data_IF_799699039617
#
_entry.id   IF_799699039617
#
_cell.length_a   1.000
_cell.length_b   1.000
_cell.length_c   1.000
_cell.angle_alpha   90.00
_cell.angle_beta   90.00
_cell.angle_gamma   90.00
#
_symmetry.space_group_name_H-M   'P 1'
#
loop_
_entity.id
_entity.type
_entity.pdbx_description
1 polymer ?
#
# COMPACT_ATOMS: atom_id res chain seq x y z
N UNK A 1 -22.80 19.35 19.68
CA UNK A 1 -21.30 18.81 19.41
C UNK A 1 -20.67 20.14 18.65
N UNK A 2 -19.63 21.08 19.59
CA UNK A 2 -19.20 22.24 18.41
C UNK A 2 -18.51 22.02 17.49
N UNK A 3 -18.42 22.94 16.39
CA UNK A 3 -18.11 22.58 15.45
C UNK A 3 -16.56 22.33 15.20
N UNK A 4 -15.93 22.37 15.76
CA UNK A 4 -14.45 21.29 15.73
C UNK A 4 -14.37 20.42 16.09
N UNK A 5 -15.06 19.53 17.03
CA UNK A 5 -15.67 18.27 17.49
C UNK A 5 -16.07 17.75 16.22
N UNK A 6 -17.18 17.89 15.94
CA UNK A 6 -17.77 17.73 13.91
C UNK A 6 -16.82 17.62 13.34
N UNK A 7 -15.82 18.96 13.05
CA UNK A 7 -15.02 18.57 11.79
C UNK A 7 -13.65 17.45 12.01
N UNK A 8 -13.13 17.42 13.06
CA UNK A 8 -12.02 16.55 13.40
C UNK A 8 -12.94 14.99 13.36
N UNK A 9 -13.96 14.23 13.66
CA UNK A 9 -14.66 13.13 13.77
C UNK A 9 -14.76 12.86 12.03
N UNK A 10 -15.13 13.97 11.33
CA UNK A 10 -15.69 14.13 9.71
C UNK A 10 -14.05 13.48 9.35
N UNK A 11 -13.02 14.40 9.77
CA UNK A 11 -11.20 14.00 9.60
C UNK A 11 -11.42 12.71 9.08
N UNK A 12 -11.43 11.77 10.57
CA UNK A 12 -11.02 10.55 11.02
C UNK A 12 -11.88 9.75 10.44
N UNK A 13 -13.10 10.11 10.03
CA UNK A 13 -13.79 8.63 9.60
C UNK A 13 -13.53 8.90 8.07
N UNK A 14 -13.08 10.15 7.08
CA UNK A 14 -12.68 9.98 5.68
C UNK A 14 -11.14 9.69 6.13
N UNK A 15 -10.58 9.11 7.26
CA UNK A 15 -9.47 8.63 6.80
C UNK A 15 -9.32 7.05 7.00
N UNK A 16 -10.42 6.44 7.81
CA UNK A 16 -10.60 5.42 7.61
C UNK A 16 -11.27 4.76 6.32
N UNK A 17 -12.47 5.35 5.70
CA UNK A 17 -12.67 5.32 4.37
C UNK A 17 -11.86 5.49 3.76
N UNK A 18 -10.91 5.91 3.30
CA UNK A 18 -9.24 6.10 2.83
C UNK A 18 -8.49 4.63 2.77
N UNK A 19 -8.35 4.50 4.44
CA UNK A 19 -7.51 3.59 4.45
C UNK A 19 -8.35 2.00 4.14
N UNK A 20 -9.72 1.75 4.27
CA UNK A 20 -10.02 1.33 3.79
C UNK A 20 -9.85 0.15 1.67
N UNK A 21 -10.53 1.75 1.44
CA UNK A 21 -9.95 2.18 -0.31
C UNK A 21 -8.81 1.42 -0.74
N UNK A 22 -7.77 1.93 0.49
CA UNK A 22 -6.10 1.64 -0.14
C UNK A 22 -6.16 -0.22 0.28
N UNK A 23 -6.68 -0.65 1.52
CA UNK A 23 -6.59 -2.16 1.51
C UNK A 23 -7.20 -2.83 0.32
N UNK A 24 -8.31 -2.35 -0.27
CA UNK A 24 -8.99 -2.56 -1.58
C UNK A 24 -8.42 -2.69 -2.44
N UNK A 25 -7.72 -2.04 -2.63
CA UNK A 25 -6.69 -1.39 -4.14
C UNK A 25 -5.40 -2.16 -3.78
N UNK A 26 -4.74 -2.42 -2.97
CA UNK A 26 -3.64 -2.92 -2.77
C UNK A 26 -4.16 -4.87 -3.04
N UNK A 27 -5.17 -5.36 -2.60
CA UNK A 27 -5.75 -6.53 -3.00
C UNK A 27 -5.92 -6.75 -4.33
N UNK A 28 -6.33 -5.38 -5.09
CA UNK A 28 -6.33 -5.80 -6.46
C UNK A 28 -5.31 -5.32 -7.29
N UNK A 29 -4.28 -5.21 -6.49
CA UNK A 29 -2.47 -5.19 -7.47
C UNK A 29 -2.09 -5.89 -7.22
N UNK A 30 -1.97 -6.97 -6.01
CA UNK A 30 -1.99 -8.26 -6.01
C UNK A 30 -2.50 -9.05 -6.73
N UNK A 31 -3.61 -9.01 -6.94
CA UNK A 31 -4.20 -9.73 -7.60
C UNK A 31 -3.46 -9.64 -8.97
N UNK A 32 -3.40 -8.66 -9.60
CA UNK A 32 -3.11 -8.03 -11.10
C UNK A 32 -1.83 -8.90 -11.44
N UNK A 33 -1.05 -8.57 -10.35
CA UNK A 33 0.33 -9.40 -10.17
C UNK A 33 0.42 -10.67 -10.28
N UNK A 34 -0.64 -11.24 -9.46
CA UNK A 34 -0.78 -12.69 -9.61
C UNK A 34 -0.89 -13.44 -11.16
N UNK A 35 -2.01 -12.46 -11.85
CA UNK A 35 -2.49 -13.05 -13.19
C UNK A 35 -1.62 -13.01 -14.23
N UNK A 36 -0.04 -11.35 -13.36
CA UNK A 36 0.85 -11.24 -14.55
C UNK A 36 1.60 -12.65 -14.06
N UNK A 37 2.02 -12.80 -13.34
CA UNK A 37 3.22 -13.86 -12.59
C UNK A 37 2.69 -15.45 -13.71
N UNK A 38 1.25 -15.53 -13.21
CA UNK A 38 0.59 -16.78 -14.18
C UNK A 38 1.22 -16.60 -15.59
N UNK A 39 0.52 -15.84 -16.18
CA UNK A 39 0.82 -15.15 -17.84
C UNK A 39 2.51 -15.52 -17.90
N UNK A 40 3.26 -14.78 -17.28
CA UNK A 40 4.37 -15.01 -17.92
C UNK A 40 5.30 -16.38 -17.43
N UNK A 41 4.86 -16.95 -16.50
CA UNK A 41 5.38 -18.54 -16.33
C UNK A 41 4.97 -19.33 -17.74
N UNK A 42 3.75 -19.34 -17.81
CA UNK A 42 2.61 -20.32 -19.19
C UNK A 42 3.53 -19.08 -20.86
N UNK A 43 4.10 -18.24 -20.35
CA UNK A 43 4.94 -17.35 -21.98
C UNK A 43 5.76 -18.51 -21.98
N UNK A 44 6.68 -18.34 -20.76
CA UNK A 44 8.09 -18.86 -20.93
C UNK A 44 7.98 -20.05 -20.87
N UNK A 45 6.90 -21.45 -20.74
CA UNK A 45 6.91 -22.77 -20.63
C UNK A 45 6.66 -22.51 -22.17
N UNK A 46 5.87 -21.80 -22.65
CA UNK A 46 5.34 -22.36 -24.36
C UNK A 46 6.57 -21.93 -24.92
N UNK A 47 7.52 -21.28 -24.32
CA UNK A 47 8.63 -20.87 -25.53
C UNK A 47 9.58 -21.96 -25.12
N UNK A 48 9.82 -22.47 -24.08
CA UNK A 48 10.69 -24.22 -24.07
C UNK A 48 10.60 -25.14 -24.74
N UNK A 49 8.88 -25.19 -24.56
CA UNK A 49 8.17 -26.16 -25.65
C UNK A 49 8.46 -26.36 -26.88
N UNK A 50 8.33 -24.92 -27.46
CA UNK A 50 8.89 -24.30 -28.82
C UNK A 50 10.03 -24.74 -29.42
N UNK A 51 10.86 -24.11 -28.64
CA UNK A 51 12.40 -24.34 -28.53
C UNK A 51 12.60 -26.25 -28.73
N UNK A 52 11.82 -26.96 -27.89
CA UNK A 52 12.29 -28.12 -27.82
C UNK A 52 11.56 -29.16 -29.06
N UNK A 53 11.15 -28.23 -29.76
CA UNK A 53 9.93 -28.87 -31.30
C UNK A 53 10.55 -27.84 -32.40
N UNK A 54 12.06 -27.17 -32.46
CA UNK A 54 12.26 -26.32 -33.04
C UNK A 54 13.57 -27.01 -34.06
N UNK A 55 13.79 -27.31 -35.01
CA UNK A 55 14.66 -28.20 -35.85
C UNK A 55 16.17 -26.71 -35.68
N UNK A 56 15.85 -25.66 -36.41
CA UNK A 56 16.81 -25.20 -36.24
C UNK A 56 17.62 -24.88 -34.94
N UNK A 57 18.57 -25.70 -34.78
CA UNK A 57 19.43 -25.78 -33.29
C UNK A 57 19.38 -24.42 -32.86
N UNK A 58 20.08 -23.34 -33.18
CA UNK A 58 20.64 -21.37 -32.97
C UNK A 58 18.88 -21.12 -32.58
N UNK A 59 18.09 -21.32 -33.45
CA UNK A 59 16.22 -20.48 -33.01
C UNK A 59 16.27 -21.49 -31.51
N UNK A 60 15.89 -22.66 -31.64
CA UNK A 60 15.81 -23.54 -30.50
C UNK A 60 16.59 -23.08 -29.04
N UNK A 61 18.12 -22.76 -29.29
CA UNK A 61 18.39 -22.32 -28.11
C UNK A 61 18.14 -20.93 -27.89
N UNK A 62 18.05 -20.38 -28.67
CA UNK A 62 17.24 -18.51 -28.54
C UNK A 62 16.48 -18.75 -27.50
N UNK A 63 15.14 -19.30 -27.93
CA UNK A 63 13.62 -19.70 -27.61
C UNK A 63 14.12 -19.95 -26.09
N UNK A 64 14.87 -21.14 -25.96
CA UNK A 64 14.75 -22.13 -24.83
C UNK A 64 15.58 -20.91 -23.46
N UNK A 65 16.62 -20.09 -23.91
CA UNK A 65 17.06 -19.11 -23.27
C UNK A 65 16.44 -18.38 -22.74
N UNK A 66 15.33 -17.42 -23.88
CA UNK A 66 14.00 -16.49 -23.44
C UNK A 66 12.79 -17.29 -22.75
N UNK A 67 12.68 -18.01 -22.74
CA UNK A 67 11.97 -19.09 -21.61
C UNK A 67 12.49 -19.41 -20.14
N UNK A 68 13.69 -19.48 -20.13
CA UNK A 68 14.46 -19.44 -18.95
C UNK A 68 14.71 -17.86 -18.31
N UNK A 69 14.84 -16.76 -19.04
CA UNK A 69 14.59 -15.61 -18.48
C UNK A 69 13.22 -15.13 -18.08
N UNK A 70 12.35 -15.56 -18.61
CA UNK A 70 10.43 -15.63 -18.34
C UNK A 70 10.55 -16.09 -16.71
N UNK A 71 11.41 -17.14 -16.99
CA UNK A 71 10.63 -17.88 -15.29
C UNK A 71 11.70 -17.31 -14.11
N UNK A 72 13.00 -17.11 -14.37
CA UNK A 72 14.00 -15.77 -13.44
C UNK A 72 13.28 -14.57 -13.38
N UNK A 73 12.40 -13.98 -13.87
CA UNK A 73 11.84 -13.04 -13.84
C UNK A 73 10.76 -12.81 -12.71
N UNK A 74 9.77 -13.82 -13.26
CA UNK A 74 8.75 -14.73 -12.63
C UNK A 74 9.49 -14.54 -10.54
N UNK A 75 10.34 -15.95 -10.64
CA UNK A 75 10.98 -15.81 -9.04
C UNK A 75 11.71 -14.98 -8.75
N UNK A 76 12.60 -14.38 -9.33
CA UNK A 76 13.11 -13.22 -8.56
C UNK A 76 12.81 -12.17 -8.31
N UNK A 77 11.44 -11.50 -8.51
CA UNK A 77 10.49 -10.56 -9.21
C UNK A 77 9.27 -10.88 -7.98
N UNK A 78 8.88 -11.91 -7.31
CA UNK A 78 7.73 -12.69 -7.03
C UNK A 78 8.19 -11.70 -4.93
N UNK A 79 8.69 -11.87 -5.08
CA UNK A 79 8.92 -11.23 -3.18
C UNK A 79 9.25 -9.83 -2.99
N UNK A 80 9.16 -8.99 -4.28
CA UNK A 80 9.80 -7.77 -4.43
C UNK A 80 8.33 -7.32 -4.68
N UNK A 81 7.55 -8.04 -6.01
CA UNK A 81 6.54 -7.28 -6.77
C UNK A 81 5.19 -8.06 -6.13
N UNK A 82 5.23 -8.71 -5.16
CA UNK A 82 3.97 -9.18 -3.53
C UNK A 82 4.15 -9.08 -2.58
N UNK A 83 4.97 -9.82 -2.18
CA UNK A 83 4.95 -10.15 -0.71
C UNK A 83 5.34 -8.51 0.02
N UNK A 84 6.34 -7.55 -0.36
CA UNK A 84 6.81 -6.84 0.02
C UNK A 84 5.78 -5.77 0.38
N UNK A 85 5.81 -5.16 -0.84
CA UNK A 85 4.15 -4.29 -0.88
C UNK A 85 2.88 -4.50 -0.53
N UNK A 86 2.78 -6.13 -0.14
CA UNK A 86 1.25 -6.23 0.54
C UNK A 86 1.98 -6.28 2.22
N UNK A 87 2.98 -6.73 3.05
CA UNK A 87 3.60 -6.76 4.15
C UNK A 87 3.24 -4.92 4.50
N UNK A 88 4.17 -4.35 3.56
CA UNK A 88 4.44 -2.83 3.92
C UNK A 88 3.19 -1.95 3.62
N UNK A 89 2.14 -1.94 3.03
CA UNK A 89 1.24 -1.32 3.00
C UNK A 89 0.18 -1.65 4.25
N UNK A 90 -0.21 -3.12 4.11
CA UNK A 90 -1.16 -3.44 5.38
C UNK A 90 -0.46 -3.46 6.84
N UNK A 91 0.84 -3.15 6.99
CA UNK A 91 1.51 -2.95 7.83
C UNK A 91 1.14 -1.40 8.51
N UNK A 92 1.44 -0.34 7.52
CA UNK A 92 1.10 1.11 7.67
C UNK A 92 -0.33 1.54 7.59
N UNK A 93 -0.92 0.95 7.13
CA UNK A 93 -2.69 0.83 7.25
C UNK A 93 -3.02 0.47 8.75
N UNK A 94 -2.70 -0.32 9.17
CA UNK A 94 -2.77 -1.00 10.62
C UNK A 94 -2.16 0.33 11.75
N UNK A 95 -1.44 0.44 11.35
CA UNK A 95 -0.17 1.24 12.24
C UNK A 95 -0.93 2.79 12.52
N UNK A 96 -1.68 3.12 11.46
CA UNK A 96 -2.25 4.45 11.01
C UNK A 96 -3.86 4.57 11.97
N UNK A 97 -3.96 2.56 11.84
CA UNK A 97 -5.56 2.63 12.55
C UNK A 97 -5.90 2.76 14.08
N UNK A 98 -3.97 2.01 14.55
CA UNK A 98 -4.12 1.72 15.88
C UNK A 98 -3.24 2.95 16.79
N UNK A 99 -2.50 3.89 15.77
CA UNK A 99 -1.90 4.55 16.69
C UNK A 99 -2.36 5.78 16.63
N UNK A 100 -2.86 6.51 15.64
CA UNK A 100 -3.55 7.49 15.30
C UNK A 100 -5.16 7.53 15.29
N UNK A 101 -6.16 7.04 14.58
CA UNK A 101 -7.08 7.13 14.60
C UNK A 101 -7.83 6.32 15.61
N UNK A 102 -7.90 5.52 16.32
CA UNK A 102 -8.52 4.98 17.49
C UNK A 102 -8.04 5.78 18.54
N UNK A 103 -6.98 6.07 18.73
CA UNK A 103 -6.54 7.21 19.92
C UNK A 103 -7.44 8.57 19.70
N UNK A 104 -7.55 9.35 18.25
CA UNK A 104 -7.80 10.44 18.60
C UNK A 104 -9.24 10.47 19.08
N UNK A 105 -10.27 9.55 18.09
CA UNK A 105 -11.48 9.31 18.26
C UNK A 105 -12.01 9.23 20.27
N UNK A 106 -10.71 8.33 20.78
CA UNK A 106 -11.00 8.51 22.19
C UNK A 106 -10.89 9.61 22.83
N UNK A 107 -9.65 10.61 22.55
CA UNK A 107 -9.88 11.75 23.12
C UNK A 107 -11.22 13.09 23.01
N UNK A 108 -11.63 12.71 21.61
CA UNK A 108 -12.56 13.12 20.91
C UNK A 108 -13.87 12.59 21.82
N UNK A 109 -14.14 11.44 22.31
CA UNK A 109 -14.78 11.16 23.09
C UNK A 109 -14.73 11.78 24.41
N UNK A 110 -14.33 11.82 24.81
CA UNK A 110 -13.57 12.56 26.32
C UNK A 110 -13.82 14.19 26.30
N UNK A 111 -13.23 14.64 25.41
CA UNK A 111 -13.96 15.90 25.27
C UNK A 111 -15.09 16.15 24.98
N UNK A 112 -15.76 15.32 24.50
CA UNK A 112 -17.43 15.50 24.62
C UNK A 112 -17.95 15.06 25.82
N UNK A 113 -17.69 14.01 26.63
CA UNK A 113 -17.72 14.28 27.78
C UNK A 113 -17.54 15.09 28.68
N UNK A 114 -16.48 15.76 28.53
CA UNK A 114 -15.65 17.13 29.68
C UNK A 114 -16.59 18.12 29.45
N UNK A 115 -17.22 18.13 28.08
CA UNK A 115 -18.13 19.58 28.27
C UNK A 115 -19.67 19.22 28.17
N UNK A 116 -19.91 18.31 28.23
CA UNK A 116 -21.20 17.89 28.95
C UNK A 116 -21.67 18.50 30.30
N UNK A 117 -20.42 17.92 30.99
CA UNK A 117 -20.29 18.01 32.11
C UNK A 117 -20.05 19.50 32.58
N UNK A 118 -19.28 20.25 31.90
CA UNK A 118 -18.85 21.69 32.10
C UNK A 118 -20.30 22.73 31.93
N UNK A 119 -21.38 22.19 30.47
CA UNK A 119 -22.05 22.55 30.45
C UNK A 119 -23.32 22.43 31.88
N UNK A 120 -23.20 21.43 32.56
CA UNK A 120 -24.21 20.96 33.21
C UNK A 120 -23.59 21.51 34.71
N UNK A 121 -22.62 21.78 34.58
CA UNK A 121 -21.78 22.69 35.96
C UNK A 121 -22.30 23.84 36.01
N UNK A 122 -22.46 24.26 34.44
CA UNK A 122 -22.24 25.80 34.55
C UNK A 122 -23.66 25.89 34.51
N UNK A 123 -25.05 25.35 34.11
CA UNK A 123 -26.28 25.25 34.52
C UNK A 123 -26.67 25.79 36.22
N UNK A 124 -26.07 24.36 37.22
CA UNK A 124 -26.08 24.47 38.20
C UNK A 124 -25.62 25.47 38.56
N UNK A 125 -24.75 26.14 38.78
CA UNK A 125 -24.05 27.47 39.28
C UNK A 125 -24.56 29.09 38.66
N UNK A 126 -25.58 28.59 37.81
CA UNK A 126 -26.53 29.71 37.31
C UNK A 126 -28.05 29.89 38.00
N UNK A 127 -28.04 28.36 38.38
CA UNK A 127 -29.47 28.75 39.27
C UNK A 127 -28.92 28.91 40.69
N UNK A 128 -27.93 28.28 41.42
CA UNK A 128 -28.03 28.54 42.55
C UNK A 128 -27.17 30.12 43.03
N UNK A 129 -26.91 30.69 41.59
CA UNK A 129 -27.05 32.13 41.65
C UNK A 129 -28.40 33.33 42.52
N UNK A 130 -29.33 32.37 41.78
CA UNK A 130 -30.56 32.85 42.50
C UNK A 130 -31.10 32.94 43.70
N UNK A 131 -30.61 32.19 44.92
CA UNK A 131 -30.99 32.31 46.23
C UNK A 131 -29.87 31.17 47.28
N UNK A 132 -28.88 30.67 47.15
CA UNK A 132 -28.25 29.82 47.42
C UNK A 132 -26.94 30.17 48.14
N UNK A 133 -26.93 29.93 49.38
CA UNK A 133 -25.58 30.05 50.35
C UNK A 133 -24.27 30.53 49.75
N UNK A 134 -23.48 30.95 49.92
CA UNK A 134 -22.42 31.90 49.74
C UNK A 134 -21.18 30.54 49.54
N UNK A 135 -21.14 29.76 50.31
CA UNK A 135 -20.48 28.22 50.45
C UNK A 135 -20.84 27.16 49.40
N UNK A 136 -22.32 27.09 48.48
CA UNK A 136 -22.68 26.42 47.79
C UNK A 136 -22.22 26.95 46.44
N UNK A 137 -21.94 28.36 46.14
CA UNK A 137 -21.97 29.04 45.58
C UNK A 137 -20.30 28.50 45.19
N UNK A 138 -19.31 29.30 46.00
CA UNK A 138 -18.22 28.94 45.89
C UNK A 138 -17.67 27.11 45.95
N UNK A 139 -18.10 26.18 46.57
CA UNK A 139 -17.93 25.20 46.02
C UNK A 139 -18.06 24.41 44.70
N UNK A 140 -19.64 25.12 43.69
CA UNK A 140 -19.58 24.93 42.58
C UNK A 140 -18.87 25.61 41.84
N UNK A 141 -18.61 27.02 42.15
CA UNK A 141 -17.54 27.31 41.55
C UNK A 141 -16.27 27.08 40.94
N UNK A 142 -15.32 26.38 42.03
CA UNK A 142 -15.00 25.27 41.95
C UNK A 142 -14.45 24.20 40.89
N UNK A 143 -15.62 23.71 41.37
CA UNK A 143 -15.89 22.38 40.55
C UNK A 143 -15.75 22.73 38.91
N UNK A 144 -16.50 24.01 38.49
CA UNK A 144 -16.61 25.00 37.32
C UNK A 144 -15.43 24.81 37.10
N UNK A 145 -14.36 25.70 37.82
CA UNK A 145 -13.69 25.62 37.21
C UNK A 145 -12.20 24.56 36.97
N UNK A 146 -11.97 23.86 37.79
CA UNK A 146 -11.41 22.11 37.81
C UNK A 146 -12.02 21.46 36.14
N UNK A 147 -13.63 21.86 36.16
CA UNK A 147 -13.93 20.90 34.56
C UNK A 147 -13.14 22.22 33.48
N UNK A 148 -13.72 23.28 33.59
CA UNK A 148 -12.84 24.02 32.84
C UNK A 148 -11.27 23.91 32.27
N UNK A 149 -10.55 23.88 33.40
CA UNK A 149 -9.17 22.77 32.80
C UNK A 149 -9.35 21.67 32.51
N UNK A 150 -9.74 21.19 32.88
CA UNK A 150 -9.59 19.36 32.39
C UNK A 150 -10.37 19.32 30.62
N UNK A 151 -11.38 20.22 30.17
CA UNK A 151 -12.09 20.59 28.72
C UNK A 151 -10.57 21.47 27.89
N UNK A 152 -9.53 22.57 28.71
CA UNK A 152 -8.91 23.00 27.87
C UNK A 152 -7.49 21.96 28.03
N UNK A 153 -6.92 20.72 29.04
CA UNK A 153 -6.16 19.84 28.67
C UNK A 153 -6.49 18.82 27.85
N UNK A 154 -8.12 18.36 27.52
CA UNK A 154 -8.29 17.64 26.31
C UNK A 154 -8.12 18.39 24.86
N UNK A 155 -8.41 19.71 24.70
CA UNK A 155 -8.33 20.33 23.58
C UNK A 155 -6.66 20.44 23.08
N UNK A 156 -5.59 21.27 23.95
CA UNK A 156 -4.31 20.69 24.12
C UNK A 156 -3.70 19.27 23.53
N UNK A 157 -4.20 18.16 24.19
CA UNK A 157 -3.99 16.90 23.85
C UNK A 157 -4.45 16.84 22.32
N UNK A 158 -5.57 16.99 21.93
CA UNK A 158 -6.19 16.90 20.64
C UNK A 158 -5.73 17.75 19.33
N UNK A 159 -5.16 19.23 20.00
CA UNK A 159 -4.13 19.86 18.98
C UNK A 159 -2.72 18.83 18.96
N UNK A 160 -2.20 18.43 19.60
CA UNK A 160 -1.03 17.84 19.63
C UNK A 160 -1.01 16.32 18.87
N UNK A 161 -1.97 16.08 19.18
CA UNK A 161 -2.23 14.50 18.53
C UNK A 161 -2.75 14.95 17.12
N UNK A 162 -3.37 15.89 16.31
CA UNK A 162 -3.52 15.94 15.42
C UNK A 162 -2.62 16.22 14.72
N UNK A 163 -1.59 17.26 15.29
CA UNK A 163 -0.44 17.43 14.28
C UNK A 163 0.85 16.17 13.96
N UNK A 164 0.70 15.28 15.25
CA UNK A 164 1.68 14.29 15.25
C UNK A 164 1.23 13.14 14.36
N UNK A 165 -0.61 13.18 13.71
CA UNK A 165 -1.18 12.38 12.89
C UNK A 165 -0.67 12.86 11.68
N UNK A 166 -1.00 14.12 11.35
CA UNK A 166 -0.98 14.47 9.89
C UNK A 166 0.57 14.30 9.82
N UNK A 167 1.54 14.49 10.23
CA UNK A 167 2.93 14.67 10.34
C UNK A 167 3.02 12.53 10.03
N UNK A 168 3.00 11.82 10.87
CA UNK A 168 2.81 10.34 10.69
C UNK A 168 2.36 9.63 9.76
N UNK A 169 0.74 9.94 9.19
CA UNK A 169 0.32 9.69 7.92
C UNK A 169 1.37 9.97 7.03
N UNK A 170 1.44 11.45 6.28
CA UNK A 170 2.70 11.84 5.52
C UNK A 170 3.69 10.69 5.17
N UNK A 171 4.58 11.06 6.54
CA UNK A 171 5.61 10.13 6.51
C UNK A 171 5.78 8.66 5.73
N UNK A 172 4.12 8.34 6.37
CA UNK A 172 4.44 6.61 6.02
C UNK A 172 3.56 6.69 4.59
N UNK A 173 2.71 7.68 4.38
CA UNK A 173 2.12 7.27 2.73
C UNK A 173 3.10 7.48 1.85
N UNK A 174 4.53 8.26 2.08
CA UNK A 174 5.33 8.51 1.48
C UNK A 174 6.58 6.96 1.47
N UNK A 175 6.44 6.20 2.60
CA UNK A 175 6.98 4.83 2.88
C UNK A 175 6.40 3.90 1.44
N UNK A 176 5.06 3.96 1.62
CA UNK A 176 4.24 2.85 0.62
C UNK A 176 4.82 3.48 -1.05
N UNK A 177 4.58 5.00 -1.17
CA UNK A 177 4.59 5.02 -2.77
C UNK A 177 6.06 5.31 -3.19
N UNK A 178 7.17 5.02 -2.42
CA UNK A 178 8.66 4.71 -2.32
C UNK A 178 8.43 3.34 -2.54
N UNK A 179 8.34 2.75 -1.63
CA UNK A 179 8.21 1.22 -1.75
C UNK A 179 7.55 0.60 -3.17
N UNK A 180 6.52 0.73 -3.70
CA UNK A 180 5.56 0.77 -5.06
C UNK A 180 6.64 0.79 -6.10
N UNK A 181 7.35 2.16 -6.08
CA UNK A 181 7.63 2.55 -7.09
C UNK A 181 9.15 2.13 -7.20
N UNK A 182 9.94 1.46 -6.23
CA UNK A 182 10.83 0.70 -5.89
C UNK A 182 10.75 -0.73 -6.90
N UNK A 183 9.94 -1.44 -6.25
CA UNK A 183 9.10 -2.94 -6.68
C UNK A 183 8.99 -2.35 -7.99
N UNK A 184 8.38 -1.91 -8.98
CA UNK A 184 8.10 -1.87 -10.51
C UNK A 184 9.83 -1.23 -10.59
N UNK A 185 10.51 -0.19 -10.35
CA UNK A 185 11.72 0.02 -10.55
C UNK A 185 12.52 -1.54 -10.76
N UNK A 186 12.70 -2.53 -9.82
CA UNK A 186 13.50 -3.54 -9.93
C UNK A 186 12.91 -4.25 -11.06
N UNK A 187 11.44 -4.68 -11.13
CA UNK A 187 11.26 -5.62 -12.58
C UNK A 187 11.53 -5.12 -13.82
N UNK A 188 11.10 -4.00 -14.33
CA UNK A 188 11.70 -3.12 -15.02
C UNK A 188 13.50 -3.67 -15.34
N UNK A 189 13.97 -3.15 -14.67
CA UNK A 189 15.53 -3.06 -14.80
C UNK A 189 16.07 -4.88 -14.66
N UNK A 190 15.59 -5.43 -14.12
CA UNK A 190 16.00 -6.91 -13.91
C UNK A 190 15.08 -7.39 -15.34
N UNK A 191 13.87 -7.05 -15.65
CA UNK A 191 13.31 -7.62 -17.22
C UNK A 191 14.45 -7.09 -17.90
N UNK A 192 14.81 -5.92 -17.94
CA UNK A 192 16.35 -5.49 -19.18
C UNK A 192 17.22 -6.24 -18.93
N UNK A 193 17.64 -6.97 -17.77
CA UNK A 193 18.88 -7.11 -17.71
C UNK A 193 18.87 -8.93 -18.05
N UNK A 194 17.71 -9.69 -18.00
CA UNK A 194 17.54 -10.95 -18.47
C UNK A 194 17.62 -11.39 -19.37
N UNK A 195 16.63 -10.13 -20.32
CA UNK A 195 16.24 -10.17 -21.67
C UNK A 195 17.32 -9.29 -22.40
N UNK A 196 18.47 -8.46 -22.02
CA UNK A 196 18.90 -7.86 -23.02
C UNK A 196 19.82 -8.81 -24.18
N UNK A 197 20.30 -10.20 -23.73
CA UNK A 197 21.18 -10.85 -24.43
C UNK A 197 20.22 -12.08 -25.37
N UNK A 198 19.66 -12.74 -24.61
CA UNK A 198 18.72 -13.54 -25.42
C UNK A 198 17.52 -12.65 -26.63
N UNK A 199 17.76 -11.39 -26.42
CA UNK A 199 17.11 -10.92 -27.44
C UNK A 199 18.01 -10.16 -28.67
N UNK A 200 19.18 -9.99 -28.11
CA UNK A 200 20.39 -9.64 -29.24
C UNK A 200 20.93 -10.96 -30.01
N UNK A 201 20.89 -11.90 -29.37
CA UNK A 201 21.52 -13.24 -30.04
C UNK A 201 20.18 -13.75 -31.42
N UNK A 202 18.91 -13.49 -30.54
CA UNK A 202 18.05 -13.82 -31.74
C UNK A 202 17.67 -12.66 -32.94
N UNK A 203 17.85 -11.35 -32.77
CA UNK A 203 18.40 -10.29 -33.68
C UNK A 203 19.76 -10.41 -34.17
N UNK A 204 20.57 -11.07 -34.26
CA UNK A 204 21.70 -11.78 -35.26
C UNK A 204 21.53 -13.14 -35.88
N UNK A 205 20.56 -13.48 -36.03
CA UNK A 205 20.66 -15.26 -36.04
C UNK A 205 20.04 -14.88 -37.49
N UNK A 206 21.04 -15.03 -38.79
CA UNK A 206 20.94 -15.14 -40.55
C UNK A 206 20.15 -15.86 -40.54
N UNK A 207 19.38 -15.76 -41.98
CA UNK A 207 18.29 -16.71 -42.61
C UNK A 207 19.39 -17.97 -43.39
N UNK A 208 20.90 -17.86 -43.65
CA UNK A 208 21.40 -18.61 -44.19
C UNK A 208 21.84 -19.95 -42.67
N UNK A 209 21.80 -19.85 -41.52
CA UNK A 209 22.12 -20.77 -40.49
C UNK A 209 21.14 -21.72 -40.81
N UNK A 210 19.84 -21.28 -41.25
CA UNK A 210 18.90 -22.66 -41.35
C UNK A 210 19.21 -23.85 -42.67
N UNK A 211 20.02 -23.21 -43.46
CA UNK A 211 19.75 -24.05 -44.91
C UNK A 211 21.20 -25.16 -44.98
N UNK A 212 21.90 -25.04 -43.82
CA UNK A 212 23.33 -26.47 -43.69
C UNK A 212 22.68 -27.56 -43.70
N UNK A 213 21.72 -28.07 -43.66
CA UNK A 213 21.04 -29.48 -43.57
C UNK A 213 19.83 -30.49 -44.19
N UNK A 214 19.53 -29.69 -45.50
CA UNK A 214 18.97 -30.40 -46.00
C UNK A 214 19.77 -30.75 -47.48
N UNK A 215 19.98 -32.56 -47.33
CA UNK A 215 20.76 -33.24 -47.68
C UNK A 215 20.29 -33.00 -49.45
N UNK A 216 20.73 -32.34 -50.28
CA UNK A 216 20.52 -32.70 -51.40
C UNK A 216 20.22 -34.35 -52.04
N UNK A 217 19.41 -34.78 -52.05
CA UNK A 217 19.64 -36.12 -53.15
C UNK A 217 19.01 -35.86 -54.45
N UNK A 218 20.40 -36.29 -54.98
CA UNK A 218 20.61 -36.30 -56.61
C UNK A 218 19.76 -37.26 -56.74
N UNK A 219 19.03 -37.83 -57.82
CA UNK A 219 17.73 -38.16 -58.57
C UNK A 219 18.68 -39.17 -59.52
N UNK A 220 19.64 -38.47 -59.69
CA UNK A 220 20.81 -39.26 -60.89
C UNK A 220 21.77 -40.33 -60.93
N UNK A 221 21.77 -41.55 -59.94
CA UNK A 221 22.51 -42.48 -59.34
C UNK A 221 21.25 -43.57 -59.57
N UNK A 222 20.73 -43.78 -60.20
CA UNK A 222 20.06 -44.99 -60.65
C UNK A 222 19.88 -45.39 -62.13
N UNK A 223 21.12 -45.82 -63.05
CA UNK A 223 21.24 -46.05 -64.15
C UNK A 223 21.66 -48.00 -63.88
#
# INVERSE_FOLDING_TARGET
MEQRGRTLAAQLQFMERNGRALEELVAKIMKAREDQEAFLGAFARSLEDIAAQEECAPLAQCLGNLGECGQKLVSESHDVMMLRPETEILQVVTQIQDWAIVPMKRLLEDREKAIKIEVKLQKEYDELRRGSSAKEKEKKLRMLSDQKRRVENVNALLDTHTENFDRYRIQKMKKIVSELARSQAFYHAKGLELFAVPCQDIARLQSTDAIKRAPQSNPAEAS
#
